data_IF_260532884395
#
_entry.id   IF_260532884395
#
_cell.length_a   1.000
_cell.length_b   1.000
_cell.length_c   1.000
_cell.angle_alpha   90.00
_cell.angle_beta   90.00
_cell.angle_gamma   90.00
#
_symmetry.space_group_name_H-M   'P 1'
#
loop_
_entity.id
_entity.type
_entity.pdbx_description
1 polymer ?
#
# COMPACT_ATOMS: atom_id res chain seq x y z
N UNK A 1 64.94 -14.47 48.15
CA UNK A 1 66.44 -14.25 48.35
C UNK A 1 67.14 -13.63 46.20
N UNK A 2 66.56 -14.72 45.69
CA UNK A 2 67.41 -14.58 44.50
C UNK A 2 65.98 -13.76 43.51
N UNK A 3 64.78 -14.04 43.49
CA UNK A 3 63.26 -13.61 43.19
C UNK A 3 63.08 -11.83 43.48
N UNK A 4 63.32 -11.70 44.87
CA UNK A 4 63.54 -10.11 45.21
C UNK A 4 65.06 -9.17 44.61
N UNK A 5 66.12 -9.90 44.14
CA UNK A 5 67.12 -9.41 43.47
C UNK A 5 66.45 -8.86 42.50
N UNK A 6 66.45 -10.03 41.78
CA UNK A 6 65.82 -10.26 40.27
C UNK A 6 64.12 -9.04 39.99
N UNK A 7 63.75 -9.51 40.96
CA UNK A 7 62.58 -8.10 40.68
C UNK A 7 62.91 -6.68 40.45
N UNK A 8 63.59 -6.08 41.77
CA UNK A 8 64.08 -4.79 41.81
C UNK A 8 64.78 -4.45 40.58
N UNK A 9 65.66 -5.49 39.84
CA UNK A 9 66.24 -5.47 38.36
C UNK A 9 65.35 -5.55 37.17
N UNK A 10 63.89 -5.07 37.64
CA UNK A 10 62.72 -5.72 36.76
C UNK A 10 62.86 -6.80 35.54
N UNK A 11 63.67 -8.08 36.51
CA UNK A 11 63.59 -9.16 35.92
C UNK A 11 63.01 -10.56 36.60
N UNK A 12 62.09 -11.44 35.61
CA UNK A 12 61.03 -11.94 35.97
C UNK A 12 61.31 -13.25 35.32
N UNK A 13 61.80 -14.69 36.24
CA UNK A 13 61.77 -15.93 36.08
C UNK A 13 60.49 -16.84 35.35
N UNK A 14 60.62 -17.30 34.48
CA UNK A 14 59.27 -17.62 33.59
C UNK A 14 59.18 -19.33 34.30
N UNK A 15 58.03 -20.33 34.06
CA UNK A 15 57.72 -21.32 35.02
C UNK A 15 58.76 -22.41 33.76
N UNK A 16 59.49 -21.97 33.10
CA UNK A 16 60.93 -22.84 32.32
C UNK A 16 61.84 -22.44 32.42
N UNK A 17 61.93 -21.42 33.43
CA UNK A 17 63.39 -21.06 34.08
C UNK A 17 63.81 -19.84 33.46
N UNK A 18 63.35 -19.38 32.67
CA UNK A 18 63.75 -18.19 31.39
C UNK A 18 63.93 -16.71 31.95
N UNK A 19 64.99 -16.00 32.08
CA UNK A 19 65.01 -14.58 31.88
C UNK A 19 63.96 -13.76 31.34
N UNK A 20 63.01 -12.98 32.12
CA UNK A 20 62.18 -12.44 31.23
C UNK A 20 62.26 -10.76 31.62
N UNK A 21 62.13 -9.80 30.78
CA UNK A 21 61.80 -8.72 31.17
C UNK A 21 60.28 -7.99 31.56
N UNK A 22 59.54 -8.77 30.78
CA UNK A 22 58.04 -8.61 31.48
C UNK A 22 57.60 -9.85 32.53
N UNK A 23 56.62 -9.38 33.42
CA UNK A 23 56.09 -10.49 34.05
C UNK A 23 54.79 -11.40 33.34
N UNK A 24 55.81 -12.71 33.40
CA UNK A 24 55.29 -13.80 32.58
C UNK A 24 53.37 -13.61 32.31
N UNK A 25 52.77 -13.35 33.58
CA UNK A 25 51.30 -13.29 34.06
C UNK A 25 50.73 -12.15 33.49
N UNK A 26 51.21 -11.50 33.42
CA UNK A 26 50.86 -9.56 32.67
C UNK A 26 50.56 -10.16 31.24
N UNK A 27 52.02 -10.55 30.60
CA UNK A 27 52.10 -10.90 29.17
C UNK A 27 51.15 -11.84 28.61
N UNK A 28 50.64 -12.81 29.43
CA UNK A 28 49.76 -13.70 29.21
C UNK A 28 48.08 -13.32 29.37
N UNK A 29 48.08 -12.40 30.65
CA UNK A 29 46.62 -11.85 30.81
C UNK A 29 46.58 -10.70 29.08
N UNK A 30 47.57 -9.71 29.26
CA UNK A 30 47.25 -9.38 27.76
C UNK A 30 47.44 -9.94 26.46
N UNK A 31 47.89 -11.10 26.32
CA UNK A 31 47.70 -11.26 25.09
C UNK A 31 45.88 -12.24 24.67
N UNK A 32 45.35 -12.72 26.28
CA UNK A 32 44.34 -13.32 26.04
C UNK A 32 43.48 -12.29 26.13
N UNK A 33 43.03 -10.97 26.78
CA UNK A 33 42.39 -9.61 27.01
C UNK A 33 42.62 -9.54 25.22
N UNK A 34 43.97 -9.45 24.91
CA UNK A 34 43.61 -8.78 23.11
C UNK A 34 43.17 -9.68 22.81
N UNK A 35 43.02 -11.05 22.88
CA UNK A 35 42.03 -11.97 21.64
C UNK A 35 40.73 -11.49 21.93
N UNK A 36 40.27 -11.46 23.14
CA UNK A 36 39.09 -11.24 23.85
C UNK A 36 38.11 -10.25 23.04
N UNK A 37 39.29 -8.72 22.89
CA UNK A 37 38.87 -7.70 22.21
C UNK A 37 38.66 -7.88 20.81
N UNK A 38 39.55 -8.45 20.42
CA UNK A 38 39.42 -9.33 19.17
C UNK A 38 38.07 -9.90 18.48
N UNK A 39 37.78 -10.85 19.26
CA UNK A 39 36.95 -11.90 19.19
C UNK A 39 35.28 -10.78 19.21
N UNK A 40 35.33 -10.00 20.39
CA UNK A 40 33.98 -8.77 20.58
C UNK A 40 33.61 -8.32 19.91
N UNK A 41 35.07 -7.33 18.95
CA UNK A 41 35.13 -6.77 17.71
C UNK A 41 34.27 -7.47 16.64
N UNK A 42 34.44 -8.45 16.51
CA UNK A 42 34.10 -9.45 15.44
C UNK A 42 32.72 -9.69 15.57
N UNK A 43 32.14 -10.12 17.04
CA UNK A 43 30.47 -10.26 17.07
C UNK A 43 29.78 -9.19 16.85
N UNK A 44 30.31 -7.47 17.12
CA UNK A 44 30.00 -6.40 17.01
C UNK A 44 29.86 -6.43 15.50
N UNK A 45 30.66 -6.77 14.73
CA UNK A 45 30.48 -6.72 13.49
C UNK A 45 29.68 -7.02 13.18
N UNK A 46 29.60 -8.39 13.21
CA UNK A 46 28.89 -9.22 12.67
C UNK A 46 27.06 -8.91 13.00
N UNK A 47 27.19 -8.78 14.47
CA UNK A 47 25.37 -7.59 15.04
C UNK A 47 24.93 -6.88 14.22
N UNK A 48 26.13 -5.84 13.70
CA UNK A 48 26.18 -4.43 12.89
C UNK A 48 25.83 -4.77 11.30
N UNK A 49 26.32 -5.58 10.90
CA UNK A 49 25.83 -6.22 9.47
C UNK A 49 24.44 -6.88 9.56
N UNK A 50 24.09 -7.93 10.46
CA UNK A 50 22.68 -8.12 10.70
C UNK A 50 21.82 -6.90 10.84
N UNK A 51 21.90 -6.01 11.69
CA UNK A 51 20.93 -5.46 12.01
C UNK A 51 21.12 -4.46 10.76
N UNK A 52 21.67 -3.93 9.98
CA UNK A 52 21.85 -3.47 8.71
C UNK A 52 20.92 -4.12 7.50
N UNK A 53 20.83 -5.74 7.35
CA UNK A 53 20.06 -6.27 6.61
C UNK A 53 18.99 -6.23 7.01
N UNK A 54 18.34 -6.33 8.42
CA UNK A 54 16.85 -5.88 9.01
C UNK A 54 16.37 -4.71 8.54
N UNK A 55 17.13 -3.96 8.68
CA UNK A 55 16.77 -2.44 8.45
C UNK A 55 16.58 -2.52 6.68
N UNK A 56 17.21 -2.97 5.96
CA UNK A 56 17.21 -2.90 4.48
C UNK A 56 15.86 -3.86 3.95
N UNK A 57 15.55 -4.90 4.68
CA UNK A 57 14.30 -5.61 4.81
C UNK A 57 13.09 -4.74 5.60
N UNK A 58 13.26 -3.96 6.13
CA UNK A 58 12.04 -3.90 6.71
C UNK A 58 12.15 -2.33 5.78
N UNK A 59 13.06 -1.67 5.32
CA UNK A 59 12.22 -0.51 4.28
C UNK A 59 12.04 -1.13 2.99
N UNK A 60 12.19 -1.88 2.55
CA UNK A 60 11.48 -3.03 1.27
C UNK A 60 10.39 -3.66 1.68
N UNK A 61 10.15 -4.11 2.68
CA UNK A 61 8.55 -3.92 2.83
C UNK A 61 7.79 -2.80 3.08
N UNK A 62 7.83 -1.90 3.80
CA UNK A 62 7.66 -0.82 3.45
C UNK A 62 6.98 -0.04 2.31
N UNK A 63 8.20 0.05 1.74
CA UNK A 63 8.42 -0.02 0.16
C UNK A 63 7.28 -0.56 -0.12
N UNK A 64 6.86 -2.28 -0.44
CA UNK A 64 6.00 -2.47 -0.69
C UNK A 64 4.72 -2.59 -0.08
N UNK A 65 4.28 -2.34 1.20
CA UNK A 65 3.10 -1.92 1.66
C UNK A 65 2.25 -0.75 1.17
N UNK A 66 3.30 0.52 1.25
CA UNK A 66 2.87 2.03 0.21
C UNK A 66 2.58 1.70 -0.97
N UNK A 67 3.02 1.12 -1.72
CA UNK A 67 2.80 0.43 -3.41
C UNK A 67 1.27 -0.21 -3.48
N UNK A 68 1.05 -1.75 -2.27
CA UNK A 68 0.28 -2.00 -2.04
C UNK A 68 -0.99 -1.12 -1.91
N UNK A 69 -1.06 -0.67 -0.50
CA UNK A 69 -1.61 0.81 -0.13
C UNK A 69 -1.99 1.61 -1.22
N UNK A 70 -1.28 2.12 -2.43
CA UNK A 70 -1.77 2.94 -3.32
C UNK A 70 -2.33 2.34 -4.31
N UNK A 71 -2.33 1.18 -4.63
CA UNK A 71 -3.56 0.71 -5.65
C UNK A 71 -4.62 0.11 -5.19
N UNK A 72 -4.76 -0.20 -3.90
CA UNK A 72 -6.10 -0.66 -3.45
C UNK A 72 -6.84 0.93 -3.27
N UNK A 73 -6.60 1.87 -2.98
CA UNK A 73 -6.92 3.12 -2.72
C UNK A 73 -7.13 3.56 -4.26
N UNK A 74 -6.43 3.40 -5.48
CA UNK A 74 -7.05 3.49 -6.47
C UNK A 74 -8.01 2.89 -7.18
N UNK A 75 -7.97 1.48 -7.17
CA UNK A 75 -9.17 0.76 -7.45
C UNK A 75 -10.25 0.28 -6.61
N UNK A 76 -10.57 1.18 -5.08
CA UNK A 76 -11.74 1.56 -4.19
C UNK A 76 -12.02 2.61 -5.18
N UNK A 77 -11.48 3.62 -5.41
CA UNK A 77 -12.22 5.28 -5.98
C UNK A 77 -12.56 4.63 -7.20
N UNK A 78 -11.74 3.97 -8.38
CA UNK A 78 -12.29 3.14 -9.33
C UNK A 78 -13.63 2.38 -9.69
N UNK A 79 -14.21 2.04 -8.49
CA UNK A 79 -15.26 1.51 -8.67
C UNK A 79 -16.45 2.13 -7.73
N UNK A 80 -15.95 2.89 -7.10
CA UNK A 80 -16.88 3.91 -6.59
C UNK A 80 -17.32 5.01 -7.38
N UNK A 81 -16.36 5.52 -8.40
CA UNK A 81 -16.80 6.31 -9.71
C UNK A 81 -17.65 5.73 -10.35
N UNK A 82 -17.45 4.70 -10.82
CA UNK A 82 -18.49 3.77 -11.77
C UNK A 82 -19.66 3.80 -11.46
N UNK A 83 -19.72 3.50 -9.73
CA UNK A 83 -21.16 2.61 -9.12
C UNK A 83 -22.10 4.12 -9.15
N UNK A 84 -21.38 5.48 -9.17
CA UNK A 84 -21.44 6.95 -8.92
C UNK A 84 -22.49 7.41 -10.31
N UNK A 85 -21.21 6.74 -11.49
CA UNK A 85 -21.75 7.14 -12.91
C UNK A 85 -22.94 6.41 -12.79
N UNK A 86 -23.15 4.86 -12.89
CA UNK A 86 -24.13 4.05 -13.26
C UNK A 86 -25.74 4.33 -12.76
N UNK A 87 -25.17 4.74 -11.18
CA UNK A 87 -26.37 5.43 -10.55
C UNK A 87 -26.87 6.72 -11.13
N UNK A 88 -26.38 7.53 -11.71
CA UNK A 88 -26.17 9.00 -12.18
C UNK A 88 -27.57 8.40 -13.77
N UNK A 89 -26.66 7.88 -14.41
CA UNK A 89 -27.12 7.21 -15.58
C UNK A 89 -28.31 6.76 -15.57
N UNK A 90 -28.45 5.74 -14.73
CA UNK A 90 -29.73 5.43 -14.30
C UNK A 90 -31.31 6.40 -13.93
N UNK A 91 -30.90 7.63 -13.08
CA UNK A 91 -31.38 8.32 -12.56
C UNK A 91 -31.65 8.97 -14.21
N UNK A 92 -31.08 9.67 -15.02
CA UNK A 92 -31.31 10.30 -16.45
C UNK A 92 -32.07 9.90 -17.42
N UNK A 93 -32.36 8.01 -17.03
CA UNK A 93 -32.72 7.03 -18.38
C UNK A 93 -34.13 7.11 -18.02
N UNK A 94 -34.54 7.02 -16.11
CA UNK A 94 -35.74 7.30 -15.63
C UNK A 94 -36.64 8.12 -16.18
N UNK A 95 -35.48 9.69 -15.65
CA UNK A 95 -36.53 10.94 -16.00
C UNK A 95 -36.90 10.62 -17.68
N UNK A 96 -35.98 10.46 -18.84
CA UNK A 96 -36.17 10.38 -19.89
C UNK A 96 -37.09 9.65 -20.27
N UNK A 97 -37.45 8.53 -19.75
CA UNK A 97 -38.62 7.65 -20.14
C UNK A 97 -40.16 8.17 -19.60
N UNK A 98 -39.97 8.62 -18.52
CA UNK A 98 -40.84 9.75 -18.02
C UNK A 98 -41.49 10.97 -18.63
N UNK A 99 -40.83 11.67 -19.03
CA UNK A 99 -40.70 12.64 -20.56
C UNK A 99 -41.59 11.53 -21.79
N UNK A 100 -40.72 10.73 -22.24
CA UNK A 100 -41.60 10.07 -23.31
C UNK A 100 -42.76 9.58 -23.09
N UNK A 101 -43.17 8.99 -21.78
CA UNK A 101 -44.23 8.36 -21.63
C UNK A 101 -45.74 9.66 -21.90
N UNK A 102 -45.17 10.91 -20.79
CA UNK A 102 -46.06 11.72 -21.24
C UNK A 102 -45.85 12.46 -22.36
N UNK A 103 -45.12 12.76 -23.15
CA UNK A 103 -45.38 13.00 -24.42
C UNK A 103 -46.38 11.62 -25.25
N UNK A 104 -45.53 10.53 -25.22
CA UNK A 104 -46.94 9.42 -25.69
C UNK A 104 -48.09 9.67 -25.17
N UNK A 105 -48.98 10.11 -23.88
CA UNK A 105 -49.92 10.18 -23.54
C UNK A 105 -50.28 11.46 -24.34
N UNK A 106 -49.86 12.42 -24.37
CA UNK A 106 -50.53 13.49 -25.01
C UNK A 106 -50.48 13.20 -25.94
N UNK A 107 -50.00 12.57 -27.31
CA UNK A 107 -50.13 12.24 -28.88
C UNK A 107 -51.61 11.45 -29.16
N UNK A 108 -51.37 10.24 -27.84
CA UNK A 108 -52.48 9.81 -27.79
C UNK A 108 -54.26 10.00 -27.77
N UNK A 109 -54.30 11.55 -26.74
CA UNK A 109 -55.04 12.11 -26.48
C UNK A 109 -55.16 13.20 -27.88
N UNK A 110 -54.48 13.79 -28.56
CA UNK A 110 -54.33 14.54 -29.83
C UNK A 110 -55.21 13.58 -30.80
N UNK A 111 -54.59 12.05 -31.02
CA UNK A 111 -55.01 11.72 -31.96
C UNK A 111 -57.03 11.12 -31.87
N UNK A 112 -56.88 11.05 -30.62
CA UNK A 112 -58.43 10.73 -30.02
C UNK A 112 -59.58 11.66 -30.64
N UNK A 113 -58.64 12.94 -30.45
CA UNK A 113 -59.32 14.14 -30.43
C UNK A 113 -59.93 13.95 -32.09
N UNK A 114 -58.49 14.57 -33.04
CA UNK A 114 -58.49 14.16 -34.14
C UNK A 114 -59.67 13.14 -35.12
N UNK A 115 -59.51 12.26 -34.38
CA UNK A 115 -60.58 11.07 -34.87
C UNK A 115 -61.78 11.31 -34.99
N UNK A 116 -62.23 11.75 -33.51
CA UNK A 116 -63.82 12.68 -33.55
C UNK A 116 -63.54 13.53 -34.49
N UNK A 117 -62.98 14.28 -34.32
CA UNK A 117 -63.49 15.19 -35.64
C UNK A 117 -63.13 14.90 -37.06
N UNK A 118 -62.57 13.84 -37.70
CA UNK A 118 -62.66 13.34 -38.52
C UNK A 118 -64.01 12.73 -38.72
N UNK A 119 -64.73 12.07 -37.82
CA UNK A 119 -65.91 11.37 -37.97
C UNK A 119 -67.39 12.52 -37.74
N UNK A 120 -66.90 13.43 -37.09
CA UNK A 120 -67.96 14.92 -37.52
C UNK A 120 -68.16 15.26 -38.63
N UNK A 121 -66.66 15.05 -39.51
CA UNK A 121 -66.60 16.15 -40.89
C UNK A 121 -67.41 14.84 -41.68
N UNK A 122 -67.11 13.71 -41.31
CA UNK A 122 -67.45 12.80 -42.64
C UNK A 122 -69.07 12.65 -42.47
N UNK A 123 -70.01 12.64 -41.31
CA UNK A 123 -71.30 13.08 -40.94
C UNK A 123 -71.30 14.07 -41.45
N UNK A 124 -71.10 15.21 -41.32
CA UNK A 124 -71.52 16.48 -42.30
C UNK A 124 -71.36 16.22 -43.89
N UNK A 125 -70.27 15.83 -44.36
CA UNK A 125 -70.34 15.63 -45.71
C UNK A 125 -71.32 14.50 -46.24
N UNK A 126 -72.01 13.44 -45.71
CA UNK A 126 -72.78 12.55 -45.70
C UNK A 126 -74.06 13.31 -45.41
N UNK A 127 -74.64 13.84 -44.64
CA UNK A 127 -75.98 14.35 -44.44
C UNK A 127 -76.06 15.86 -45.84
N UNK A 128 -74.54 16.22 -45.95
CA UNK A 128 -74.76 17.32 -46.96
C UNK A 128 -75.02 16.25 -48.36
N UNK A 129 -74.51 15.52 -48.84
CA UNK A 129 -74.66 14.28 -50.05
C UNK A 129 -75.76 13.75 -49.81
N UNK A 130 -76.87 13.82 -48.83
CA UNK A 130 -78.27 13.21 -48.95
C UNK A 130 -79.30 13.92 -48.94
N UNK A 131 -79.06 15.22 -48.90
CA UNK A 131 -80.04 16.37 -48.78
C UNK A 131 -80.36 17.18 -50.29
N UNK A 132 -79.25 16.91 -51.21
CA UNK A 132 -78.95 17.17 -52.88
C UNK A 132 -79.23 15.84 -53.44
#
# INVERSE_FOLDING_TARGET
MSDEVLGRSGLHVDAFNKLRLIQPELADSSGQLRDEIKSFSGEITNFQTETKEIIEALANCAEVINQMKIAAITSQYAIKSDESKATYDIQRLEILIRERQIELERLHTELEAMKREEEEQKEYLQKLLSNS
#
